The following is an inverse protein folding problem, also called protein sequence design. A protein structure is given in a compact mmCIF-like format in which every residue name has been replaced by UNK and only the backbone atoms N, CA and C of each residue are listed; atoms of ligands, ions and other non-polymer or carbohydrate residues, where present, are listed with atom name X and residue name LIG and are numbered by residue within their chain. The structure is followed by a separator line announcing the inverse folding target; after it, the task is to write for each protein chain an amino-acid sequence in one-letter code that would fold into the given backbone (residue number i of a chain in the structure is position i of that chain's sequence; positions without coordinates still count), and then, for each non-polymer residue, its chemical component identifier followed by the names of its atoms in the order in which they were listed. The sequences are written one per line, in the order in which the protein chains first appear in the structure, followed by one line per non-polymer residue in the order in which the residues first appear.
data_IF_093122575856
#
_entry.id   IF_093122575856
#
_cell.length_a   1.000
_cell.length_b   1.000
_cell.length_c   1.000
_cell.angle_alpha   90.00
_cell.angle_beta   90.00
_cell.angle_gamma   90.00
#
_symmetry.space_group_name_H-M   'P 1'
#
loop_
_entity.id
_entity.type
_entity.pdbx_description
1 polymer ?
#
# COMPACT_ATOMS: atom_id res chain seq x y z
N UNK A 1 11.50 12.20 -12.37
CA UNK A 1 10.74 11.70 -13.76
C UNK A 1 11.31 9.60 -13.85
N UNK A 2 9.83 9.22 -14.21
CA UNK A 2 10.65 8.11 -14.86
C UNK A 2 11.13 8.15 -16.62
N UNK A 3 12.71 8.54 -16.40
CA UNK A 3 13.22 8.56 -17.71
C UNK A 3 13.48 7.26 -18.21
N UNK A 4 14.27 6.93 -19.05
CA UNK A 4 15.06 6.16 -20.18
C UNK A 4 16.68 6.89 -18.97
N UNK A 5 17.58 5.98 -19.83
CA UNK A 5 18.95 5.92 -19.81
C UNK A 5 19.99 7.41 -20.34
N UNK A 6 18.85 7.88 -21.48
CA UNK A 6 18.44 9.04 -22.80
C UNK A 6 17.88 9.99 -22.12
N UNK A 7 17.05 10.24 -21.16
CA UNK A 7 16.32 11.50 -20.86
C UNK A 7 14.94 11.33 -21.23
N UNK A 8 14.63 10.19 -22.19
CA UNK A 8 13.42 10.29 -22.52
C UNK A 8 12.02 9.98 -21.68
N UNK A 9 11.45 10.36 -21.61
CA UNK A 9 9.69 9.79 -20.99
C UNK A 9 9.60 8.64 -21.68
N UNK A 10 9.19 7.31 -20.62
CA UNK A 10 9.19 6.21 -21.17
C UNK A 10 7.36 6.54 -20.76
N UNK A 11 6.86 5.86 -21.59
CA UNK A 11 5.10 5.40 -21.67
C UNK A 11 4.50 5.19 -19.99
N UNK A 12 3.35 5.19 -19.94
CA UNK A 12 2.93 5.16 -18.22
C UNK A 12 3.21 3.49 -17.94
N UNK A 13 2.57 2.55 -18.96
CA UNK A 13 3.20 1.25 -18.71
C UNK A 13 4.49 0.29 -18.67
N UNK A 14 5.28 1.14 -19.67
CA UNK A 14 6.39 1.07 -19.31
C UNK A 14 7.45 0.02 -18.03
N UNK A 15 6.86 0.90 -16.79
CA UNK A 15 7.07 0.33 -15.74
C UNK A 15 6.58 -0.94 -15.20
N UNK A 16 4.98 -0.93 -15.63
CA UNK A 16 4.57 -2.85 -15.51
C UNK A 16 5.13 -3.76 -15.78
N UNK A 17 5.26 -3.38 -17.53
CA UNK A 17 5.89 -4.19 -18.00
C UNK A 17 7.89 -4.96 -17.79
N UNK A 18 8.24 -4.09 -17.50
CA UNK A 18 9.53 -4.13 -16.73
C UNK A 18 9.77 -4.46 -15.57
N UNK A 19 8.82 -4.39 -14.60
CA UNK A 19 9.05 -5.13 -13.50
C UNK A 19 8.11 -6.55 -13.44
N UNK A 20 7.62 -6.90 -14.05
CA UNK A 20 6.80 -8.12 -14.40
C UNK A 20 7.70 -9.28 -15.29
N UNK A 21 8.92 -8.34 -15.94
CA UNK A 21 9.89 -9.21 -16.65
C UNK A 21 10.66 -9.46 -15.81
N UNK A 22 11.19 -8.36 -14.85
CA UNK A 22 12.33 -8.54 -13.74
C UNK A 22 11.53 -9.77 -12.77
N UNK A 23 10.39 -9.57 -12.36
CA UNK A 23 10.28 -10.65 -11.55
C UNK A 23 9.58 -11.83 -11.37
N UNK A 24 9.55 -11.86 -13.27
CA UNK A 24 9.91 -13.40 -14.14
C UNK A 24 11.11 -13.66 -14.01
N UNK A 25 12.20 -13.33 -14.01
CA UNK A 25 13.36 -13.55 -14.32
C UNK A 25 13.95 -13.65 -12.63
N UNK A 26 13.46 -13.35 -11.77
CA UNK A 26 13.48 -13.20 -9.98
C UNK A 26 13.37 -14.47 -9.77
N UNK A 27 12.25 -15.07 -9.79
CA UNK A 27 11.05 -16.00 -9.87
C UNK A 27 11.69 -17.35 -10.41
N UNK A 28 12.98 -17.29 -11.49
CA UNK A 28 13.42 -18.74 -12.19
C UNK A 28 14.71 -18.75 -11.53
N UNK A 29 15.51 -17.58 -10.99
CA UNK A 29 16.66 -17.68 -9.89
C UNK A 29 16.50 -17.97 -8.53
N UNK A 30 15.14 -18.18 -8.12
CA UNK A 30 15.33 -18.05 -6.56
C UNK A 30 13.48 -18.59 -6.11
N UNK A 31 13.40 -20.05 -6.60
CA UNK A 31 12.57 -20.55 -6.09
C UNK A 31 11.52 -20.12 -4.41
N UNK A 32 12.09 -19.26 -3.49
CA UNK A 32 11.28 -19.17 -3.10
C UNK A 32 10.61 -17.54 -3.23
N UNK A 33 11.06 -16.96 -4.05
CA UNK A 33 10.22 -16.01 -4.55
C UNK A 33 9.29 -15.67 -5.00
N UNK A 34 8.43 -15.15 -4.53
CA UNK A 34 6.89 -15.07 -5.01
C UNK A 34 6.74 -14.00 -5.81
N UNK A 35 6.01 -14.37 -7.42
CA UNK A 35 5.50 -13.40 -8.25
C UNK A 35 4.48 -11.81 -7.26
N UNK A 36 5.54 -10.75 -7.70
CA UNK A 36 4.42 -10.01 -6.91
C UNK A 36 4.55 -8.62 -8.05
N UNK A 37 3.10 -7.75 -7.99
CA UNK A 37 3.07 -6.37 -9.20
C UNK A 37 3.02 -5.25 -8.54
N UNK A 38 3.24 -4.01 -9.26
CA UNK A 38 2.82 -3.37 -8.61
C UNK A 38 2.31 -2.42 -7.90
N UNK A 39 1.27 -2.85 -8.74
CA UNK A 39 -0.46 -3.20 -7.61
C UNK A 39 -0.76 -3.83 -6.76
N UNK A 40 0.28 -4.69 -6.07
CA UNK A 40 0.30 -5.22 -4.63
C UNK A 40 1.34 -4.57 -4.06
N UNK A 41 2.50 -4.02 -4.57
CA UNK A 41 2.89 -3.29 -3.94
C UNK A 41 2.64 -2.18 -3.10
N UNK A 42 1.59 -1.44 -4.16
CA UNK A 42 0.91 -0.07 -3.45
C UNK A 42 -0.53 -0.91 -2.30
N UNK A 43 -0.96 -1.82 -2.50
CA UNK A 43 -1.81 -2.21 -1.81
C UNK A 43 -1.14 -2.69 -0.39
N UNK A 44 0.15 -3.18 -0.47
CA UNK A 44 0.75 -3.32 0.97
C UNK A 44 1.50 -2.27 1.82
N UNK A 45 1.74 -0.85 0.78
CA UNK A 45 2.23 0.42 1.27
C UNK A 45 0.71 0.99 2.18
N UNK A 46 -0.49 1.00 1.76
CA UNK A 46 -2.06 1.17 2.14
C UNK A 46 -2.11 0.25 3.43
N UNK A 47 -1.85 -0.88 3.61
CA UNK A 47 -2.07 -2.03 4.50
C UNK A 47 -1.23 -1.42 5.50
N UNK A 48 0.12 -1.22 5.21
CA UNK A 48 0.97 -0.95 6.75
C UNK A 48 0.61 0.43 7.21
N UNK A 49 0.30 1.59 6.32
CA UNK A 49 0.52 2.68 7.19
C UNK A 49 -1.23 2.55 7.89
N UNK A 50 -2.09 1.54 7.46
CA UNK A 50 -3.20 1.65 8.26
C UNK A 50 -2.53 0.37 9.36
N UNK A 51 -1.64 -0.29 9.59
CA UNK A 51 -1.35 -1.11 10.32
C UNK A 51 -0.40 -0.38 11.30
N UNK A 52 -0.02 0.91 10.92
CA UNK A 52 0.68 2.05 11.85
C UNK A 52 -0.06 3.19 12.51
N UNK A 53 -2.19 2.45 12.17
CA UNK A 53 -2.78 3.48 12.89
C UNK A 53 -2.70 4.41 12.12
N UNK A 54 -2.27 5.12 11.16
CA UNK A 54 -2.48 5.82 10.04
C UNK A 54 -4.40 6.18 9.88
N UNK A 55 -4.75 7.47 9.96
CA UNK A 55 -6.02 8.03 9.54
C UNK A 55 -6.60 7.21 8.22
N UNK A 56 -7.96 6.50 8.07
CA UNK A 56 -8.01 6.36 6.54
C UNK A 56 -8.01 6.72 5.32
N UNK A 57 -8.34 8.56 5.62
CA UNK A 57 -8.76 9.51 5.23
C UNK A 57 -7.39 9.96 4.42
N UNK A 58 -6.10 9.80 5.35
CA UNK A 58 -4.96 10.44 5.43
C UNK A 58 -4.18 9.53 4.15
N UNK A 59 -4.85 8.13 4.79
CA UNK A 59 -4.06 6.98 3.42
C UNK A 59 -4.47 7.09 2.01
N UNK A 60 -6.12 7.32 1.85
CA UNK A 60 -6.51 7.67 1.08
C UNK A 60 -6.17 9.14 0.00
N UNK A 61 -6.00 10.56 0.83
CA UNK A 61 -5.15 11.18 -0.12
C UNK A 61 -3.83 11.07 -0.22
N UNK A 62 -3.20 10.33 0.29
CA UNK A 62 -1.81 10.15 0.21
C UNK A 62 -1.42 9.40 -1.15
N UNK A 63 -2.97 8.48 -1.59
CA UNK A 63 -2.60 7.34 -2.60
C UNK A 63 -3.28 8.04 -3.75
N UNK A 64 -4.12 9.16 -3.14
CA UNK A 64 -4.94 9.90 -4.65
C UNK A 64 -6.25 8.81 -5.38
N UNK A 65 -6.52 8.12 -4.15
CA UNK A 65 -7.50 7.40 -4.79
C UNK A 65 -8.87 7.87 -5.07
N UNK A 66 -9.51 7.95 -5.75
CA UNK A 66 -10.98 8.77 -5.61
C UNK A 66 -11.87 8.19 -5.34
N UNK A 67 -11.88 6.75 -4.74
CA UNK A 67 -13.20 5.89 -3.72
C UNK A 67 -12.45 5.18 -3.25
N UNK A 68 -12.74 6.12 -1.61
CA UNK A 68 -12.63 5.48 -0.75
C UNK A 68 -12.74 3.74 -0.43
N UNK A 69 -13.47 3.30 -1.08
CA UNK A 69 -14.32 1.85 -0.96
C UNK A 69 -13.59 1.04 -1.65
N UNK A 70 -12.25 1.40 -2.42
CA UNK A 70 -11.00 0.11 -2.67
C UNK A 70 -9.88 0.66 -1.32
N UNK A 71 -10.20 1.52 -0.48
CA UNK A 71 -9.33 1.17 0.68
C UNK A 71 -10.26 0.85 2.14
N UNK A 72 -11.44 0.74 1.60
CA UNK A 72 -12.08 -0.01 3.00
C UNK A 72 -13.24 -1.30 2.60
N UNK A 73 -12.73 -1.74 1.41
CA UNK A 73 -13.53 -3.52 1.33
C UNK A 73 -12.05 -4.05 1.36
N UNK A 74 -10.80 -3.88 1.06
CA UNK A 74 -9.67 -5.00 1.59
C UNK A 74 -9.44 -4.74 2.64
N UNK A 75 -9.82 -3.65 3.63
CA UNK A 75 -9.38 -3.46 4.89
C UNK A 75 -9.95 -4.05 5.99
N UNK A 76 -10.93 -4.84 5.96
CA UNK A 76 -12.11 -5.17 6.90
C UNK A 76 -11.32 -5.98 8.03
N UNK A 77 -10.56 -6.70 7.91
CA UNK A 77 -9.23 -7.35 8.75
C UNK A 77 -8.16 -6.27 9.61
N UNK A 78 -8.38 -5.05 9.31
CA UNK A 78 -7.67 -4.20 9.93
C UNK A 78 -7.78 -3.28 11.03
N UNK A 79 -9.50 -2.58 10.57
CA UNK A 79 -10.31 -2.14 11.67
C UNK A 79 -10.92 -2.85 12.85
N UNK A 80 -10.69 -4.00 12.89
CA UNK A 80 -10.57 -4.63 14.26
C UNK A 80 -10.05 -4.32 15.33
N UNK A 81 -8.81 -4.34 14.91
CA UNK A 81 -7.63 -3.81 15.71
C UNK A 81 -7.57 -2.20 16.01
N UNK A 82 -7.78 -1.16 14.89
CA UNK A 82 -8.22 -0.22 15.29
C UNK A 82 -9.04 0.26 15.65
N UNK A 83 -10.17 -0.18 16.22
CA UNK A 83 -11.52 0.18 16.85
C UNK A 83 -10.85 -0.25 18.45
N UNK A 84 -10.15 -1.21 18.07
CA UNK A 84 -9.35 -1.59 19.98
C UNK A 84 -8.30 -0.17 20.13
N UNK A 85 -8.00 0.33 19.56
CA UNK A 85 -6.33 1.29 19.75
C UNK A 85 -7.52 2.52 19.80
N UNK A 86 -8.41 3.23 19.07
CA UNK A 86 -9.16 4.20 19.21
C UNK A 86 -9.73 4.10 20.77
N UNK A 87 -10.29 2.93 21.12
CA UNK A 87 -11.37 2.75 22.53
C UNK A 87 -10.15 2.83 23.96
N UNK A 88 -8.81 2.48 23.37
CA UNK A 88 -7.59 2.61 24.41
C UNK A 88 -7.12 3.73 24.80
N UNK A 89 -6.99 4.73 23.64
CA UNK A 89 -6.82 6.00 23.67
C UNK A 89 -7.75 6.77 23.86
N UNK A 90 -8.97 6.72 23.29
CA UNK A 90 -10.27 7.41 24.44
C UNK A 90 -10.01 7.34 25.76
N UNK A 91 -10.10 6.18 26.71
CA UNK A 91 -10.04 5.56 27.74
C UNK A 91 -9.07 5.94 28.57
N UNK A 92 -7.61 6.23 28.15
CA UNK A 92 -6.53 6.48 28.35
C UNK A 92 -6.58 8.08 28.62
N UNK A 93 -7.03 8.99 27.79
CA UNK A 93 -7.86 10.25 27.64
C UNK A 93 -8.37 10.62 28.61
N UNK A 94 -9.69 9.86 28.67
CA UNK A 94 -10.11 10.04 30.10
C UNK A 94 -9.61 10.07 31.27
N UNK A 95 -8.92 8.97 31.61
CA UNK A 95 -8.48 8.72 33.17
C UNK A 95 -7.65 9.71 33.08
N UNK A 96 -7.09 10.63 32.77
CA UNK A 96 -6.41 11.75 33.17
C UNK A 96 -7.22 13.16 32.93
N UNK A 97 -7.93 13.03 33.14
CA UNK A 97 -9.12 14.10 33.86
C UNK A 97 -9.44 13.89 35.56
#
# INVERSE_FOLDING_TARGET
MFGDDNGKLRSPDAMTSRWDRRMKWLTTKNDSMHRVTIKGLRHTHATLLLELGEHPKVVQERLGHSTITTTMNIYSHVTPTMQRSAVDRFAAHLGKA
#
